data_IF_863607061389
#
_entry.id   IF_863607061389
#
_cell.length_a   1.000
_cell.length_b   1.000
_cell.length_c   1.000
_cell.angle_alpha   90.00
_cell.angle_beta   90.00
_cell.angle_gamma   90.00
#
_symmetry.space_group_name_H-M   'P 1'
#
loop_
_entity.id
_entity.type
_entity.pdbx_description
1 polymer ?
#
# COMPACT_ATOMS: atom_id res chain seq x y z
N UNK A 1 34.54 1.69 15.13
CA UNK A 1 34.20 0.38 13.58
C UNK A 1 33.09 0.82 13.29
N UNK A 2 33.08 1.10 12.04
CA UNK A 2 32.16 0.82 11.10
C UNK A 2 31.49 -0.50 10.88
N UNK A 3 30.28 -0.82 11.53
CA UNK A 3 28.98 -1.55 11.76
C UNK A 3 29.06 -1.81 9.59
N UNK A 4 28.73 -2.67 9.51
CA UNK A 4 28.32 -2.73 7.91
C UNK A 4 27.01 -3.27 8.04
N UNK A 5 26.59 -2.25 7.56
CA UNK A 5 24.89 -2.87 7.76
C UNK A 5 24.49 -4.13 6.89
N UNK A 6 23.88 -5.03 7.71
CA UNK A 6 23.69 -6.44 7.28
C UNK A 6 22.28 -5.99 6.05
N UNK A 7 22.35 -5.90 5.03
CA UNK A 7 22.12 -6.04 4.42
C UNK A 7 20.49 -7.10 4.42
N UNK A 8 20.02 -7.47 4.61
CA UNK A 8 18.90 -8.32 5.03
C UNK A 8 18.15 -8.42 3.40
N UNK A 9 19.08 -10.08 3.14
CA UNK A 9 18.25 -10.28 1.56
C UNK A 9 17.07 -10.20 1.50
N UNK A 10 16.36 -10.62 0.43
CA UNK A 10 15.12 -10.18 -0.16
C UNK A 10 14.08 -11.76 0.30
N UNK A 11 15.26 -12.83 0.06
CA UNK A 11 13.96 -13.87 0.77
C UNK A 11 14.07 -13.97 2.20
N UNK A 12 14.56 -13.14 2.95
CA UNK A 12 14.53 -13.26 4.67
C UNK A 12 13.69 -12.27 5.01
N UNK A 13 13.71 -11.08 4.26
CA UNK A 13 12.53 -10.36 4.13
C UNK A 13 11.02 -11.26 4.10
N UNK A 14 11.07 -12.03 2.95
CA UNK A 14 9.94 -12.78 2.94
C UNK A 14 9.32 -13.72 3.50
N UNK A 15 10.18 -14.18 4.14
CA UNK A 15 10.11 -15.29 5.02
C UNK A 15 9.60 -15.11 6.66
N UNK A 16 10.38 -13.64 6.65
CA UNK A 16 10.00 -12.53 8.30
C UNK A 16 8.18 -12.64 8.00
N UNK A 17 7.98 -11.90 6.79
CA UNK A 17 6.60 -10.96 7.01
C UNK A 17 5.83 -12.17 6.43
N UNK A 18 5.93 -13.75 6.00
CA UNK A 18 4.92 -14.21 5.88
C UNK A 18 4.96 -14.83 7.47
N UNK A 19 5.60 -15.00 8.28
CA UNK A 19 6.03 -15.60 9.53
C UNK A 19 5.02 -14.67 10.38
N UNK A 20 5.16 -13.21 10.63
CA UNK A 20 4.67 -12.41 11.01
C UNK A 20 2.75 -12.00 10.91
N UNK A 21 2.86 -12.27 9.45
CA UNK A 21 1.85 -12.47 9.10
C UNK A 21 0.44 -13.72 9.61
N UNK A 22 1.13 -14.87 9.49
CA UNK A 22 0.69 -16.04 9.91
C UNK A 22 0.62 -15.65 11.46
N UNK A 23 1.38 -15.16 12.30
CA UNK A 23 1.61 -15.32 13.59
C UNK A 23 -0.12 -14.33 13.97
N UNK A 24 0.16 -13.00 13.24
CA UNK A 24 -1.00 -11.83 13.69
C UNK A 24 -2.39 -12.33 13.42
N UNK A 25 -2.02 -13.09 12.04
CA UNK A 25 -3.91 -13.54 11.56
C UNK A 25 -4.42 -14.78 12.41
N UNK A 26 -3.43 -15.70 12.98
CA UNK A 26 -3.91 -16.35 14.08
C UNK A 26 -4.37 -16.07 14.94
N UNK A 27 -4.20 -14.95 15.93
CA UNK A 27 -4.03 -14.56 17.24
C UNK A 27 -5.85 -13.47 17.02
N UNK A 28 -6.59 -14.06 17.40
CA UNK A 28 -8.10 -13.26 17.41
C UNK A 28 -7.90 -12.20 17.80
N UNK A 29 -7.24 -11.72 18.87
CA UNK A 29 -7.24 -9.95 19.21
C UNK A 29 -6.08 -9.32 18.74
N UNK A 30 -5.44 -9.96 17.60
CA UNK A 30 -4.63 -8.83 16.48
C UNK A 30 -5.31 -8.85 14.90
N UNK A 31 -6.79 -9.62 14.68
CA UNK A 31 -7.18 -9.67 13.64
C UNK A 31 -8.41 -8.83 13.84
N UNK A 32 -8.20 -7.59 12.89
CA UNK A 32 -9.01 -6.51 12.92
C UNK A 32 -10.36 -6.81 11.89
N UNK A 33 -10.06 -7.65 11.01
CA UNK A 33 -11.24 -8.22 9.79
C UNK A 33 -11.73 -9.50 10.32
N UNK A 34 -12.69 -10.04 9.99
CA UNK A 34 -13.05 -11.38 10.26
C UNK A 34 -12.21 -12.34 9.16
N UNK A 35 -11.72 -13.32 9.55
CA UNK A 35 -11.10 -14.00 8.80
C UNK A 35 -11.08 -14.93 7.84
N UNK A 36 -10.66 -14.62 6.29
CA UNK A 36 -11.26 -15.10 4.94
C UNK A 36 -11.45 -16.93 4.98
N UNK A 37 -12.91 -16.87 4.67
CA UNK A 37 -13.53 -18.23 4.71
C UNK A 37 -13.16 -18.25 3.08
N UNK A 38 -12.41 -18.32 2.45
CA UNK A 38 -12.10 -18.76 1.28
C UNK A 38 -11.58 -19.77 0.77
N UNK A 39 -12.18 -20.71 0.40
CA UNK A 39 -11.48 -21.95 -0.25
C UNK A 39 -11.24 -21.89 -1.48
N UNK A 40 -9.32 -21.87 -2.01
CA UNK A 40 -9.12 -22.06 -3.24
C UNK A 40 -9.83 -22.91 -4.31
N UNK A 41 -10.78 -22.92 -4.35
CA UNK A 41 -11.45 -24.30 -5.36
C UNK A 41 -11.48 -23.70 -6.40
N UNK A 42 -10.49 -24.59 -8.09
CA UNK A 42 -10.86 -24.39 -9.23
C UNK A 42 -11.89 -23.49 -9.78
N UNK A 43 -13.23 -24.43 -9.29
CA UNK A 43 -14.14 -24.13 -10.33
C UNK A 43 -14.92 -22.29 -9.19
N UNK A 44 -13.99 -21.90 -8.68
CA UNK A 44 -14.38 -20.27 -7.99
C UNK A 44 -13.24 -19.37 -8.98
N UNK A 45 -12.48 -19.64 -9.74
CA UNK A 45 -11.25 -19.27 -10.96
C UNK A 45 -12.24 -19.10 -12.23
N UNK A 46 -12.62 -20.40 -12.32
CA UNK A 46 -12.72 -20.57 -13.84
C UNK A 46 -14.11 -19.37 -14.30
N UNK A 47 -14.60 -18.71 -13.97
CA UNK A 47 -15.42 -17.65 -14.13
C UNK A 47 -15.00 -15.78 -13.91
N UNK A 48 -13.64 -16.20 -13.16
CA UNK A 48 -12.82 -14.24 -12.63
C UNK A 48 -12.37 -14.15 -14.51
N UNK A 49 -13.43 -13.11 -15.16
CA UNK A 49 -12.54 -12.49 -16.51
C UNK A 49 -11.23 -11.70 -16.06
N UNK A 50 -10.08 -11.17 -16.33
CA UNK A 50 -9.21 -10.15 -16.35
C UNK A 50 -9.27 -9.31 -17.21
N UNK A 51 -9.34 -7.67 -16.63
CA UNK A 51 -9.57 -6.67 -17.51
C UNK A 51 -8.34 -6.45 -18.38
N UNK A 52 -8.24 -5.47 -19.47
CA UNK A 52 -7.03 -5.04 -20.33
C UNK A 52 -6.52 -4.55 -19.14
N UNK A 53 -6.54 -3.86 -18.39
CA UNK A 53 -5.74 -2.85 -17.59
C UNK A 53 -5.34 -3.53 -16.44
N UNK A 54 -5.98 -4.78 -15.93
CA UNK A 54 -5.33 -5.78 -15.02
C UNK A 54 -4.10 -6.72 -15.98
N UNK A 55 -4.86 -7.28 -17.12
CA UNK A 55 -3.21 -7.57 -17.90
C UNK A 55 -1.72 -7.04 -18.77
N UNK A 56 -2.35 -5.56 -18.27
CA UNK A 56 -0.96 -5.06 -18.39
C UNK A 56 -0.39 -4.50 -16.87
N UNK A 57 -1.25 -4.29 -16.16
CA UNK A 57 -0.16 -4.72 -14.66
C UNK A 57 0.05 -5.81 -14.53
N UNK A 58 -0.23 -6.68 -14.76
CA UNK A 58 0.90 -8.37 -14.99
C UNK A 58 1.94 -8.27 -15.86
N UNK A 59 1.94 -8.26 -16.87
CA UNK A 59 2.55 -7.66 -17.99
C UNK A 59 3.98 -6.77 -17.58
N UNK A 60 3.59 -5.35 -16.78
CA UNK A 60 4.41 -4.62 -16.29
C UNK A 60 5.12 -5.49 -14.82
N UNK A 61 4.79 -6.27 -14.33
CA UNK A 61 5.03 -6.71 -13.29
C UNK A 61 5.88 -7.96 -13.27
N UNK A 62 5.51 -8.68 -14.52
CA UNK A 62 6.73 -9.63 -15.29
C UNK A 62 7.84 -9.21 -16.10
N UNK A 63 7.79 -8.19 -16.75
CA UNK A 63 8.53 -7.92 -16.87
C UNK A 63 9.75 -6.54 -15.99
N UNK A 64 9.27 -6.39 -15.20
CA UNK A 64 9.49 -5.73 -13.86
C UNK A 64 10.65 -7.03 -13.30
N UNK A 65 9.65 -7.90 -12.73
CA UNK A 65 10.16 -9.23 -11.94
C UNK A 65 11.45 -9.92 -12.85
N UNK A 66 11.27 -10.04 -13.98
CA UNK A 66 12.84 -10.83 -15.18
C UNK A 66 13.75 -9.40 -14.59
N UNK A 67 13.34 -8.28 -15.03
CA UNK A 67 14.73 -6.79 -14.58
C UNK A 67 15.21 -7.37 -13.43
N UNK A 68 14.54 -7.51 -12.09
CA UNK A 68 15.29 -7.97 -11.13
C UNK A 68 15.53 -9.15 -10.52
N UNK A 69 15.56 -10.09 -11.71
CA UNK A 69 16.03 -11.31 -11.77
C UNK A 69 15.40 -12.16 -10.28
N UNK A 70 13.90 -11.56 -10.06
CA UNK A 70 13.34 -12.32 -9.23
C UNK A 70 12.20 -13.51 -9.89
N UNK A 71 11.91 -13.46 -11.22
CA UNK A 71 10.97 -14.15 -11.75
C UNK A 71 11.51 -14.53 -13.11
N UNK A 72 10.69 -15.55 -13.84
CA UNK A 72 11.04 -16.25 -14.91
C UNK A 72 9.54 -15.58 -16.02
N UNK A 73 9.87 -15.57 -17.31
CA UNK A 73 8.15 -15.04 -18.05
C UNK A 73 7.52 -16.40 -17.63
N UNK A 74 7.69 -17.34 -17.31
CA UNK A 74 6.64 -18.38 -17.19
C UNK A 74 5.48 -18.34 -16.28
N UNK A 75 6.50 -17.51 -15.29
CA UNK A 75 5.76 -16.75 -14.09
C UNK A 75 4.07 -16.30 -14.30
N UNK A 76 3.84 -15.75 -15.76
CA UNK A 76 2.94 -14.86 -15.86
C UNK A 76 1.52 -15.59 -16.05
N UNK A 77 1.50 -17.01 -16.22
CA UNK A 77 0.30 -18.05 -15.59
C UNK A 77 -0.08 -17.85 -14.05
N UNK A 78 1.03 -18.07 -13.36
CA UNK A 78 1.01 -18.05 -11.75
C UNK A 78 0.27 -16.69 -11.38
N UNK A 79 0.93 -15.20 -11.82
CA UNK A 79 0.25 -14.03 -11.44
C UNK A 79 -0.75 -13.76 -12.01
N UNK A 80 -1.26 -14.63 -13.46
CA UNK A 80 -2.64 -14.75 -13.65
C UNK A 80 -3.66 -15.18 -12.55
N UNK A 81 -3.22 -16.64 -12.83
CA UNK A 81 -4.13 -17.28 -11.28
C UNK A 81 -4.39 -16.42 -9.90
N UNK A 82 -3.18 -15.98 -9.36
CA UNK A 82 -3.55 -15.43 -7.97
C UNK A 82 -4.26 -14.05 -8.09
N UNK A 83 -4.48 -13.15 -9.49
CA UNK A 83 -5.19 -12.41 -9.44
C UNK A 83 -6.23 -12.71 -9.76
N UNK A 84 -6.67 -13.86 -10.54
CA UNK A 84 -8.12 -14.23 -10.45
C UNK A 84 -8.15 -14.79 -8.78
N UNK A 85 -7.84 -15.29 -8.45
CA UNK A 85 -8.08 -15.99 -6.70
C UNK A 85 -8.19 -14.60 -6.26
N UNK A 86 -7.36 -13.58 -5.87
CA UNK A 86 -8.23 -12.23 -5.13
C UNK A 86 -9.18 -11.53 -6.22
N UNK A 87 -9.46 -11.30 -7.22
CA UNK A 87 -10.44 -10.80 -7.85
C UNK A 87 -11.87 -11.85 -7.01
N UNK A 88 -11.76 -13.29 -7.11
CA UNK A 88 -12.74 -13.73 -6.63
C UNK A 88 -13.00 -13.57 -5.17
N UNK A 89 -11.64 -13.46 -3.90
CA UNK A 89 -12.17 -13.42 -2.82
C UNK A 89 -12.81 -12.26 -2.26
N UNK A 90 -11.83 -10.58 -2.92
CA UNK A 90 -12.36 -9.92 -2.59
C UNK A 90 -13.76 -9.56 -3.36
N UNK A 91 -14.29 -9.82 -4.25
CA UNK A 91 -15.45 -9.77 -4.30
C UNK A 91 -16.58 -9.74 -3.56
N UNK A 92 -16.10 -11.39 -3.03
CA UNK A 92 -16.93 -11.83 -1.46
C UNK A 92 -17.37 -11.08 -0.44
N UNK A 93 -16.40 -10.16 -0.50
CA UNK A 93 -16.17 -8.89 0.74
C UNK A 93 -16.42 -7.60 0.41
N UNK A 94 -17.20 -7.25 -0.79
CA UNK A 94 -17.90 -6.06 -1.46
C UNK A 94 -19.37 -5.82 -0.66
N UNK A 95 -19.65 -4.78 -0.72
CA UNK A 95 -20.61 -4.62 -0.04
C UNK A 95 -21.87 -4.41 -1.30
N UNK A 96 -22.98 -4.65 -1.99
CA UNK A 96 -23.96 -4.63 -2.66
C UNK A 96 -24.28 -3.04 -2.64
N UNK A 97 -23.63 -2.27 -3.35
CA UNK A 97 -23.80 -0.67 -3.27
C UNK A 97 -25.23 -0.31 -4.48
N UNK A 98 -26.18 0.74 -3.61
CA UNK A 98 -26.95 1.29 -5.06
C UNK A 98 -26.44 2.82 -5.20
N UNK A 99 -25.13 2.71 -5.09
CA UNK A 99 -24.35 4.35 -5.46
C UNK A 99 -24.88 4.23 -6.59
N UNK A 100 -24.97 5.77 -7.35
CA UNK A 100 -25.07 6.13 -8.78
C UNK A 100 -23.60 6.54 -9.51
N UNK A 101 -22.48 6.33 -8.89
CA UNK A 101 -21.05 6.55 -8.95
C UNK A 101 -20.74 5.27 -9.57
N UNK A 102 -20.47 5.49 -10.48
CA UNK A 102 -20.12 4.54 -12.00
C UNK A 102 -18.57 3.58 -11.00
N UNK A 103 -18.13 4.45 -10.39
CA UNK A 103 -16.89 3.70 -9.86
C UNK A 103 -16.78 2.85 -8.65
N UNK A 104 -18.17 3.00 -7.95
CA UNK A 104 -18.75 2.49 -7.10
C UNK A 104 -19.56 0.89 -7.37
N UNK A 105 -20.04 1.08 -8.88
CA UNK A 105 -20.81 0.43 -9.31
C UNK A 105 -20.38 -1.20 -9.62
N UNK A 106 -18.86 -1.23 -10.36
CA UNK A 106 -18.59 -2.64 -10.29
C UNK A 106 -17.34 -2.74 -8.97
N UNK A 107 -16.48 -3.87 -9.51
CA UNK A 107 -14.78 -4.03 -9.25
C UNK A 107 -14.07 -2.85 -9.39
N UNK A 108 -13.11 -3.25 -8.61
CA UNK A 108 -12.14 -2.49 -8.44
C UNK A 108 -11.37 -2.32 -9.81
N UNK A 109 -11.48 -0.83 -10.34
CA UNK A 109 -11.06 -0.53 -11.70
C UNK A 109 -9.46 -0.53 -12.66
N UNK A 110 -8.94 -0.47 -11.12
CA UNK A 110 -7.53 -0.69 -11.19
C UNK A 110 -6.55 -2.23 -11.35
N UNK A 111 -5.39 -2.00 -11.63
CA UNK A 111 -4.31 -3.11 -11.06
C UNK A 111 -4.11 -3.48 -9.89
N UNK A 112 -4.34 -4.27 -8.92
CA UNK A 112 -3.74 -4.74 -7.39
C UNK A 112 -2.36 -4.69 -7.61
N UNK A 113 -2.04 -3.92 -7.23
CA UNK A 113 -0.55 -3.70 -7.41
C UNK A 113 0.33 -3.91 -6.16
N UNK A 114 -0.49 -4.53 -4.81
CA UNK A 114 -0.39 -4.92 -3.65
C UNK A 114 0.03 -6.49 -3.74
N UNK A 115 -1.28 -7.26 -4.21
CA UNK A 115 -0.74 -8.58 -5.18
C UNK A 115 0.27 -8.48 -5.75
N UNK A 116 0.57 -7.92 -6.98
CA UNK A 116 1.92 -8.03 -7.50
C UNK A 116 3.14 -7.69 -6.72
N UNK A 117 3.28 -6.47 -5.59
CA UNK A 117 4.37 -6.53 -4.95
C UNK A 117 4.40 -7.90 -4.04
N UNK A 118 3.44 -8.47 -3.39
CA UNK A 118 3.49 -9.46 -2.50
C UNK A 118 4.28 -10.94 -3.79
N UNK A 119 3.69 -10.77 -5.14
CA UNK A 119 3.83 -12.37 -5.73
C UNK A 119 5.52 -12.12 -5.87
N UNK A 120 6.05 -10.62 -6.68
CA UNK A 120 7.40 -10.29 -6.65
C UNK A 120 8.06 -10.70 -5.25
N UNK A 121 8.23 -10.26 -4.34
CA UNK A 121 8.61 -10.49 -2.38
C UNK A 121 8.64 -11.85 -2.47
N UNK A 122 7.77 -12.70 -3.05
CA UNK A 122 7.69 -14.33 -3.07
C UNK A 122 8.32 -14.79 -3.84
N UNK A 123 9.00 -14.34 -5.07
CA UNK A 123 9.80 -14.66 -6.15
C UNK A 123 8.89 -15.43 -6.64
N UNK A 124 7.89 -15.34 -7.15
CA UNK A 124 6.85 -15.44 -7.87
C UNK A 124 5.91 -16.61 -7.08
N UNK A 125 6.03 -17.43 -5.92
CA UNK A 125 5.56 -17.98 -5.45
C UNK A 125 3.63 -18.13 -5.59
N UNK A 126 3.25 -18.54 -6.40
CA UNK A 126 1.26 -18.78 -6.43
C UNK A 126 1.11 -18.61 -4.86
N UNK A 127 1.06 -20.03 -4.22
CA UNK A 127 0.25 -20.18 -3.16
C UNK A 127 0.56 -19.75 -2.12
N UNK A 128 2.08 -19.33 -2.05
CA UNK A 128 2.86 -18.72 -0.82
C UNK A 128 1.77 -17.15 -0.47
N UNK A 129 2.05 -16.38 -2.05
CA UNK A 129 1.03 -15.35 -2.42
C UNK A 129 0.16 -15.19 -1.78
N UNK A 130 -0.98 -16.13 -1.82
CA UNK A 130 -2.31 -16.33 -2.36
C UNK A 130 -2.57 -16.55 -0.63
N UNK A 131 -1.96 -17.59 0.34
CA UNK A 131 -1.95 -17.84 1.82
C UNK A 131 -1.13 -16.25 2.58
N UNK A 132 -0.50 -15.63 2.28
CA UNK A 132 0.09 -14.61 2.41
C UNK A 132 -1.09 -13.27 2.47
N UNK A 133 -1.23 -12.72 1.37
CA UNK A 133 -2.97 -12.16 1.01
C UNK A 133 -3.91 -12.25 1.71
N UNK A 134 -4.46 -13.79 1.87
CA UNK A 134 -5.71 -14.32 2.36
C UNK A 134 -5.75 -13.69 4.79
N UNK A 135 -4.26 -14.28 4.53
CA UNK A 135 -3.97 -13.90 6.13
C UNK A 135 -3.82 -12.31 6.32
N UNK A 136 -3.32 -11.52 5.64
CA UNK A 136 -2.66 -10.43 5.61
C UNK A 136 -4.22 -9.31 5.52
N UNK A 137 -4.97 -10.12 5.11
CA UNK A 137 -6.56 -9.18 4.70
C UNK A 137 -7.46 -9.21 5.77
N UNK A 138 -7.05 -10.23 7.31
CA UNK A 138 -7.14 -10.14 8.46
C UNK A 138 -7.21 -8.75 8.89
N UNK A 139 -5.77 -8.66 8.86
CA UNK A 139 -4.87 -7.21 9.79
C UNK A 139 -5.45 -6.23 9.52
N UNK A 140 -5.32 -5.14 10.59
CA UNK A 140 -5.69 -3.73 9.97
C UNK A 140 -4.78 -3.29 9.02
N UNK A 141 -3.84 -3.20 8.51
CA UNK A 141 -2.46 -3.13 7.85
C UNK A 141 -3.24 -2.80 6.31
N UNK A 142 -3.83 -4.11 5.95
CA UNK A 142 -4.99 -4.14 4.68
C UNK A 142 -5.37 -3.49 4.68
N UNK A 143 -5.85 -2.53 5.51
CA UNK A 143 -7.00 -1.62 5.02
C UNK A 143 -6.38 -0.10 4.62
N UNK A 144 -4.91 -0.12 5.00
CA UNK A 144 -4.46 0.73 4.41
C UNK A 144 -3.61 1.19 3.22
N UNK A 145 -2.62 -0.42 3.28
CA UNK A 145 -1.83 -0.90 1.97
C UNK A 145 -2.70 -1.47 1.00
N UNK A 146 -3.65 -1.80 0.71
CA UNK A 146 -4.36 -2.53 0.14
C UNK A 146 -5.71 -2.40 -0.50
N UNK A 147 -5.28 -1.28 -1.50
CA UNK A 147 -6.35 -0.35 -2.22
C UNK A 147 -7.42 -0.95 -2.21
N UNK A 148 -7.61 -2.33 -3.41
CA UNK A 148 -8.05 -3.01 -3.99
C UNK A 148 -9.27 -3.83 -3.19
N UNK A 149 -8.85 -4.03 -2.07
CA UNK A 149 -9.30 -4.63 -0.70
C UNK A 149 -10.93 -4.02 0.22
N UNK A 150 -10.12 -2.71 0.02
CA UNK A 150 -11.08 -1.71 1.24
C UNK A 150 -12.12 -0.51 -0.71
N UNK A 151 -11.63 -1.45 -1.24
CA UNK A 151 -12.70 -0.86 -2.70
C UNK A 151 -14.28 -1.51 -2.38
N UNK A 152 -15.19 -0.61 -1.92
CA UNK A 152 -17.03 -1.03 -1.96
C UNK A 152 -16.74 -2.23 -0.78
N UNK A 153 -16.09 -2.17 0.28
CA UNK A 153 -15.70 -3.48 1.34
C UNK A 153 -17.05 -3.49 2.34
N UNK A 154 -17.52 -4.52 2.86
CA UNK A 154 -18.28 -4.74 3.62
C UNK A 154 -18.16 -4.30 5.36
N UNK A 155 -16.77 -4.04 5.06
CA UNK A 155 -16.38 -3.83 6.42
C UNK A 155 -16.57 -2.29 7.45
N UNK A 156 -17.35 -1.60 6.03
CA UNK A 156 -17.11 0.19 6.27
C UNK A 156 -18.44 0.01 6.43
N UNK A 157 -19.10 1.38 6.93
CA UNK A 157 -20.23 1.81 7.24
C UNK A 157 -21.06 1.88 5.77
N UNK A 158 -22.25 2.03 5.43
CA UNK A 158 -22.71 2.09 4.09
C UNK A 158 -22.63 3.47 3.37
N UNK A 159 -22.17 4.51 4.13
CA UNK A 159 -21.82 5.56 3.82
C UNK A 159 -20.26 6.28 3.34
N UNK A 160 -20.02 5.59 4.13
CA UNK A 160 -18.03 5.46 3.69
C UNK A 160 -18.02 5.05 2.73
N UNK A 161 -19.19 3.76 2.42
CA UNK A 161 -18.96 2.83 1.28
C UNK A 161 -19.39 3.45 0.10
N UNK A 162 -20.37 4.00 0.28
CA UNK A 162 -21.11 4.75 -1.17
C UNK A 162 -20.67 6.17 -1.31
N UNK A 163 -19.21 6.32 -0.56
CA UNK A 163 -18.62 7.88 -0.92
C UNK A 163 -17.42 7.79 -1.86
N UNK A 164 -17.57 6.28 -2.18
CA UNK A 164 -15.92 5.86 -2.63
C UNK A 164 -14.64 6.32 -1.88
N UNK A 165 -14.28 7.61 -0.71
CA UNK A 165 -13.42 8.14 -0.08
C UNK A 165 -13.02 6.32 0.92
N UNK A 166 -11.65 6.31 0.51
CA UNK A 166 -11.13 5.53 1.30
C UNK A 166 -10.48 5.59 2.66
N UNK A 167 -10.33 4.72 3.13
CA UNK A 167 -9.25 4.91 4.58
C UNK A 167 -8.03 5.83 4.66
N UNK A 168 -7.39 5.70 3.47
CA UNK A 168 -6.38 6.21 2.99
C UNK A 168 -6.58 7.85 2.93
N UNK A 169 -7.21 8.45 2.93
CA UNK A 169 -7.58 9.50 2.44
C UNK A 169 -7.82 10.51 4.16
N UNK A 170 -8.70 9.94 4.21
CA UNK A 170 -9.40 10.13 5.91
C UNK A 170 -8.19 10.21 6.88
N UNK A 171 -7.82 9.11 7.05
CA UNK A 171 -6.35 9.07 8.17
C UNK A 171 -4.88 9.31 7.21
N UNK A 172 -4.82 8.88 6.61
CA UNK A 172 -3.32 8.96 5.80
C UNK A 172 -2.92 9.97 5.29
N UNK A 173 -3.75 10.72 4.12
CA UNK A 173 -3.78 12.04 3.70
C UNK A 173 -3.87 12.60 4.99
N UNK A 174 -4.27 12.72 5.44
CA UNK A 174 -4.89 14.05 6.93
C UNK A 174 -3.76 14.25 7.67
N UNK A 175 -3.05 12.90 8.12
CA UNK A 175 -2.18 12.69 9.02
C UNK A 175 -0.58 13.43 8.31
N UNK A 176 -0.55 13.16 7.14
CA UNK A 176 0.19 13.45 6.40
C UNK A 176 0.43 15.12 6.57
N UNK A 177 -0.42 15.60 6.04
CA UNK A 177 -0.77 17.01 5.90
C UNK A 177 -0.50 17.78 7.54
N UNK A 178 -0.50 17.07 8.50
CA UNK A 178 -1.03 17.81 10.00
C UNK A 178 0.86 17.27 10.28
N UNK A 179 1.43 16.57 10.21
CA UNK A 179 2.76 15.82 10.21
C UNK A 179 3.84 17.21 8.95
N UNK A 180 3.26 17.24 7.73
CA UNK A 180 4.68 18.46 6.98
C UNK A 180 4.55 19.42 7.85
N UNK A 181 3.53 20.28 8.28
CA UNK A 181 3.19 21.56 8.68
C UNK A 181 3.72 21.27 10.02
N UNK A 182 3.72 20.34 10.94
CA UNK A 182 4.70 20.64 12.12
C UNK A 182 6.58 20.01 11.92
N UNK A 183 6.54 18.86 11.41
CA UNK A 183 7.72 18.50 10.99
C UNK A 183 8.45 18.98 9.73
N UNK A 184 7.99 19.18 8.34
CA UNK A 184 8.67 19.72 7.60
C UNK A 184 7.99 21.09 6.95
N UNK A 185 7.62 21.79 7.78
CA UNK A 185 7.10 23.62 7.37
C UNK A 185 7.77 23.83 6.05
N UNK A 186 8.65 23.93 5.94
CA UNK A 186 9.21 24.67 4.20
C UNK A 186 8.15 24.00 2.76
N UNK A 187 8.10 22.48 3.05
CA UNK A 187 7.96 21.72 1.91
C UNK A 187 6.08 21.91 2.37
N UNK A 188 5.33 21.83 3.52
CA UNK A 188 4.21 22.00 3.23
C UNK A 188 4.00 23.78 2.69
N UNK A 189 4.68 24.43 2.75
CA UNK A 189 4.65 25.89 2.31
C UNK A 189 4.56 25.82 0.88
N UNK A 190 5.39 25.18 0.46
CA UNK A 190 6.19 24.63 -0.74
C UNK A 190 4.63 24.73 -1.35
N UNK A 191 4.08 23.48 -1.18
CA UNK A 191 2.63 23.18 -1.49
C UNK A 191 1.51 23.96 -1.68
N UNK A 192 1.68 24.81 -0.66
CA UNK A 192 0.41 25.64 -0.51
C UNK A 192 1.02 26.90 -1.55
N UNK A 193 1.89 27.24 -1.66
CA UNK A 193 2.31 28.41 -2.70
C UNK A 193 1.84 27.49 -4.25
N UNK A 194 2.35 26.44 -4.22
CA UNK A 194 1.64 25.37 -5.80
C UNK A 194 0.79 25.23 -5.89
N UNK A 195 -0.35 25.69 -4.97
CA UNK A 195 -1.74 25.52 -5.15
C UNK A 195 -2.51 24.12 -5.05
N UNK A 196 -1.21 22.87 -4.68
CA UNK A 196 -2.10 21.23 -4.53
C UNK A 196 -1.30 21.29 -3.12
N UNK A 197 -2.19 20.00 -2.50
CA UNK A 197 -2.14 19.04 -1.12
C UNK A 197 -1.24 18.15 -1.45
N UNK A 198 -0.38 17.86 -0.39
CA UNK A 198 0.80 17.01 -0.32
C UNK A 198 0.08 15.95 -0.58
N UNK A 199 -1.18 15.69 0.17
CA UNK A 199 -1.87 14.53 0.50
C UNK A 199 -2.22 13.76 -1.15
N UNK A 200 -2.32 14.34 -2.20
CA UNK A 200 -3.14 14.03 -3.48
C UNK A 200 -1.81 13.27 -4.18
N UNK A 201 -0.30 13.80 -3.33
CA UNK A 201 0.85 12.88 -4.02
C UNK A 201 0.87 11.78 -3.51
N UNK A 202 0.83 11.61 -2.18
CA UNK A 202 0.75 10.17 -1.53
C UNK A 202 0.25 9.29 -1.38
N UNK A 203 -1.52 9.62 -1.94
CA UNK A 203 -2.38 8.74 -2.51
C UNK A 203 -1.85 8.40 -3.66
N UNK A 204 -1.25 9.28 -4.71
CA UNK A 204 -1.10 8.83 -5.98
C UNK A 204 -0.15 8.09 -6.22
N UNK A 205 1.05 7.96 -4.44
CA UNK A 205 1.95 6.76 -4.65
C UNK A 205 1.50 5.32 -4.13
N UNK A 206 0.80 5.88 -3.19
CA UNK A 206 -0.04 4.98 -2.67
C UNK A 206 -0.44 3.73 -2.88
N UNK A 207 -1.61 4.28 -3.68
CA UNK A 207 -2.53 3.41 -5.05
C UNK A 207 -1.82 2.45 -5.45
N UNK A 208 -0.33 2.47 -5.90
CA UNK A 208 0.58 1.96 -6.58
C UNK A 208 1.60 1.37 -5.83
N UNK A 209 1.34 1.31 -4.59
CA UNK A 209 2.67 0.61 -4.04
C UNK A 209 4.05 1.25 -3.72
N UNK A 210 3.71 2.59 -4.15
CA UNK A 210 5.27 3.39 -4.87
C UNK A 210 5.77 2.59 -6.24
N UNK A 211 5.23 1.89 -6.80
CA UNK A 211 5.97 1.26 -7.97
C UNK A 211 6.17 3.05 -8.93
N UNK A 212 7.01 2.63 -9.55
CA UNK A 212 7.65 4.03 -10.46
C UNK A 212 8.42 4.42 -9.40
N UNK A 213 8.27 4.54 -8.43
CA UNK A 213 9.04 5.76 -7.58
C UNK A 213 10.21 5.44 -6.54
N UNK A 214 9.80 4.67 -5.75
CA UNK A 214 10.97 3.92 -4.83
C UNK A 214 11.71 2.90 -5.99
N UNK A 215 12.74 2.67 -5.46
CA UNK A 215 13.64 0.99 -5.62
C UNK A 215 13.29 -0.06 -5.15
N UNK A 216 13.13 -1.11 -5.85
CA UNK A 216 12.13 -2.22 -5.14
C UNK A 216 12.90 -2.66 -3.79
N UNK A 217 13.99 -2.37 -3.21
CA UNK A 217 14.18 -2.84 -1.60
C UNK A 217 13.62 -1.21 -1.30
N UNK A 218 13.01 -0.64 -1.23
CA UNK A 218 12.46 0.64 -0.46
C UNK A 218 11.13 -0.25 -0.60
N UNK A 219 10.83 -0.55 -1.68
CA UNK A 219 9.26 -0.83 -1.69
C UNK A 219 9.13 -1.86 -0.37
N UNK A 220 9.92 -3.23 -0.70
CA UNK A 220 9.42 -4.20 0.28
C UNK A 220 10.11 -3.81 1.42
N UNK A 221 10.83 -2.91 1.68
CA UNK A 221 10.88 -2.14 3.64
C UNK A 221 9.52 -1.40 3.30
N UNK A 222 8.81 -0.47 3.15
CA UNK A 222 7.38 -0.35 2.79
C UNK A 222 6.34 -1.39 3.40
N UNK A 223 6.30 -2.15 2.79
CA UNK A 223 5.13 -3.31 2.70
C UNK A 223 5.46 -4.16 4.32
N UNK A 224 6.71 -4.40 4.62
CA UNK A 224 7.68 -4.96 5.55
C UNK A 224 6.87 -4.28 6.80
N UNK A 225 7.30 -2.95 7.04
CA UNK A 225 7.53 -2.10 7.81
C UNK A 225 5.53 -1.67 8.65
N UNK A 226 4.90 -1.42 7.30
CA UNK A 226 4.04 -1.28 7.50
C UNK A 226 2.72 -2.48 8.29
N UNK A 227 3.48 -3.89 8.17
CA UNK A 227 2.92 -5.35 8.48
C UNK A 227 3.55 -5.13 10.07
N UNK A 228 4.98 -4.98 10.26
CA UNK A 228 5.67 -5.47 11.47
C UNK A 228 5.48 -3.81 12.37
N UNK A 229 5.31 -2.55 12.10
CA UNK A 229 5.27 -1.87 12.78
C UNK A 229 3.88 -1.11 13.07
N UNK A 230 3.05 -1.46 12.19
CA UNK A 230 1.81 -0.87 11.86
C UNK A 230 1.32 -0.08 11.16
N UNK A 231 0.07 0.05 10.85
CA UNK A 231 -0.47 0.89 9.29
C UNK A 231 -0.10 2.27 9.81
N UNK A 232 0.09 3.27 10.85
CA UNK A 232 0.43 4.47 10.81
C UNK A 232 1.97 4.56 10.62
N UNK A 233 2.97 3.36 10.39
CA UNK A 233 3.84 3.47 9.24
C UNK A 233 3.96 3.73 7.81
N UNK A 234 2.67 3.85 7.44
CA UNK A 234 2.76 4.21 6.38
C UNK A 234 2.53 5.95 6.27
N UNK A 235 1.88 6.44 7.17
CA UNK A 235 1.86 8.31 7.29
C UNK A 235 3.77 8.30 7.47
N UNK A 236 4.01 7.73 8.07
CA UNK A 236 5.46 8.59 8.83
C UNK A 236 6.50 8.02 7.89
N UNK A 237 6.55 6.76 6.80
CA UNK A 237 6.80 6.77 5.46
C UNK A 237 6.79 8.63 4.47
N UNK A 238 5.24 8.58 4.25
CA UNK A 238 5.32 9.83 3.29
C UNK A 238 5.87 11.24 3.91
N UNK A 239 5.60 11.08 5.37
CA UNK A 239 6.68 12.33 5.94
C UNK A 239 8.00 12.15 5.70
N UNK A 240 8.47 11.18 5.57
CA UNK A 240 10.21 10.96 5.37
C UNK A 240 10.33 11.40 4.00
N UNK A 241 9.82 10.42 2.95
CA UNK A 241 10.34 11.11 1.75
C UNK A 241 9.92 12.16 1.76
N UNK A 242 8.96 12.95 1.60
CA UNK A 242 9.16 14.58 1.34
C UNK A 242 9.85 15.31 2.27
N UNK A 243 10.18 14.99 3.46
CA UNK A 243 11.63 15.16 4.26
C UNK A 243 12.66 15.04 3.65
N UNK A 244 12.85 13.78 2.58
CA UNK A 244 13.90 13.64 2.08
C UNK A 244 14.13 14.56 0.46
N UNK A 245 13.04 14.69 -0.08
CA UNK A 245 12.91 15.47 -1.49
C UNK A 245 12.42 17.13 -1.21
N UNK A 246 12.87 17.73 0.47
CA UNK A 246 13.03 18.82 0.56
C UNK A 246 13.67 19.98 -0.66
N UNK A 247 14.81 19.53 -0.56
CA UNK A 247 15.85 20.29 -1.43
C UNK A 247 15.15 20.58 -2.56
N UNK A 248 14.47 19.40 -3.61
CA UNK A 248 14.37 19.49 -5.02
C UNK A 248 12.64 19.65 -5.06
N UNK A 249 11.77 20.02 -3.84
CA UNK A 249 10.88 20.38 -3.74
C UNK A 249 10.61 21.91 -3.84
N UNK A 250 11.16 22.26 -3.20
CA UNK A 250 11.97 24.10 -2.37
C UNK A 250 12.82 24.45 -4.14
N UNK A 251 13.02 24.22 -4.91
CA UNK A 251 13.48 24.16 -5.97
C UNK A 251 12.66 24.18 -7.25
N UNK A 252 11.99 23.15 -7.18
CA UNK A 252 11.08 22.76 -8.35
C UNK A 252 9.80 23.65 -8.22
N UNK A 253 9.38 23.77 -7.16
CA UNK A 253 8.45 25.33 -6.81
C UNK A 253 8.96 26.44 -7.30
N UNK A 254 9.72 27.14 -7.09
CA UNK A 254 10.37 28.06 -7.83
C UNK A 254 10.11 28.04 -9.92
N UNK A 255 10.79 27.12 -10.28
CA UNK A 255 10.19 26.61 -11.72
C UNK A 255 9.13 26.43 -11.99
N UNK A 256 8.21 26.31 -11.26
CA UNK A 256 6.53 25.72 -11.24
C UNK A 256 6.66 24.30 -11.97
N UNK A 257 7.11 23.86 -11.63
CA UNK A 257 7.88 21.92 -11.94
C UNK A 257 7.20 21.02 -11.05
N UNK A 258 6.76 21.46 -9.89
CA UNK A 258 6.77 20.87 -8.62
C UNK A 258 5.96 19.62 -8.76
N UNK A 259 4.85 19.63 -9.29
CA UNK A 259 3.34 18.60 -9.74
C UNK A 259 4.54 17.66 -10.46
N UNK A 260 4.68 17.99 -11.74
CA UNK A 260 5.67 17.20 -12.39
C UNK A 260 6.54 16.30 -12.44
N UNK A 261 7.35 16.70 -11.31
CA UNK A 261 8.13 16.07 -10.87
C UNK A 261 7.91 15.29 -10.01
N UNK A 262 7.00 15.65 -8.86
CA UNK A 262 5.99 14.55 -8.18
C UNK A 262 5.34 13.21 -8.69
N UNK A 263 4.85 13.40 -9.79
CA UNK A 263 4.75 12.74 -10.48
C UNK A 263 4.90 11.43 -11.47
N UNK A 264 6.08 11.86 -11.67
CA UNK A 264 6.47 11.31 -13.47
C UNK A 264 8.20 11.23 -13.02
N UNK A 265 9.12 11.75 -11.55
CA UNK A 265 10.11 11.78 -12.01
C UNK A 265 9.94 10.55 -10.15
N UNK A 266 11.18 9.62 -10.98
CA UNK A 266 11.12 8.65 -9.44
C UNK A 266 12.25 9.55 -8.15
N UNK A 267 11.88 8.70 -7.45
CA UNK A 267 12.41 9.23 -6.01
C UNK A 267 13.64 8.90 -5.90
N UNK A 268 14.61 9.65 -6.58
CA UNK A 268 16.44 9.43 -6.55
C UNK A 268 16.66 9.20 -4.43
N UNK A 269 17.73 8.33 -4.60
CA UNK A 269 18.67 8.45 -3.23
C UNK A 269 17.86 7.69 -2.32
N UNK A 270 16.44 7.96 -1.80
CA UNK A 270 15.80 7.73 -0.95
C UNK A 270 16.31 5.92 -0.18
N UNK A 271 16.31 6.23 1.09
CA UNK A 271 16.63 4.86 1.37
C UNK A 271 16.10 4.63 3.09
N UNK A 272 15.81 4.29 3.08
CA UNK A 272 14.69 3.37 4.44
C UNK A 272 15.39 3.69 6.12
N UNK A 273 16.70 3.15 5.83
CA UNK A 273 17.60 3.23 7.05
C UNK A 273 17.53 4.72 7.37
N UNK A 274 18.16 5.59 6.40
CA UNK A 274 18.12 6.79 6.55
C UNK A 274 17.67 7.33 7.48
N UNK A 275 15.60 6.92 7.31
CA UNK A 275 15.08 7.99 8.01
C UNK A 275 14.23 6.59 9.20
N UNK A 276 14.97 6.16 9.19
CA UNK A 276 14.44 5.23 10.35
C UNK A 276 14.37 6.13 11.75
N UNK A 277 15.31 6.57 12.49
CA UNK A 277 14.83 7.14 13.47
C UNK A 277 14.41 8.15 13.45
N UNK A 278 14.09 9.15 12.54
CA UNK A 278 13.55 10.09 12.27
C UNK A 278 11.89 9.44 11.74
N UNK A 279 11.19 8.21 11.72
CA UNK A 279 9.75 7.77 11.72
C UNK A 279 10.08 7.37 13.31
N UNK A 280 11.04 6.57 14.03
CA UNK A 280 10.65 5.96 15.37
C UNK A 280 10.40 7.59 16.13
N UNK A 281 10.61 9.02 16.20
CA UNK A 281 10.77 10.17 16.66
C UNK A 281 9.50 10.58 16.38
N UNK A 282 8.54 10.10 15.42
CA UNK A 282 7.31 10.27 14.74
C UNK A 282 6.21 9.04 15.32
N UNK A 283 7.27 8.20 15.31
CA UNK A 283 5.83 7.33 16.44
C UNK A 283 5.82 7.60 18.05
N UNK A 284 7.17 7.78 18.59
CA UNK A 284 6.57 8.04 19.75
C UNK A 284 5.83 9.36 20.19
N UNK A 285 6.07 10.24 19.12
CA UNK A 285 5.35 11.66 19.23
C UNK A 285 3.50 11.65 19.01
N UNK A 286 3.23 10.87 17.65
CA UNK A 286 2.09 10.82 17.35
C UNK A 286 1.32 9.72 17.42
N UNK A 287 1.55 7.97 17.22
CA UNK A 287 1.56 7.28 17.56
C UNK A 287 0.35 7.07 18.12
N UNK A 288 0.23 7.89 19.70
CA UNK A 288 -0.96 7.50 20.21
C UNK A 288 -3.05 8.14 19.78
N UNK A 289 -1.83 8.89 18.28
CA UNK A 289 -3.31 9.66 18.18
C UNK A 289 -3.39 9.13 16.46
N UNK A 290 -2.41 9.23 15.67
CA UNK A 290 -2.39 8.48 14.54
C UNK A 290 -3.04 7.18 14.47
N UNK A 291 -2.27 5.84 15.00
CA UNK A 291 -2.94 4.58 14.97
C UNK A 291 -4.26 4.74 15.92
N UNK A 292 -4.84 5.12 16.76
CA UNK A 292 -5.93 5.51 17.61
C UNK A 292 -6.79 5.47 16.34
N UNK A 293 -6.49 6.78 15.74
CA UNK A 293 -7.96 7.08 14.68
C UNK A 293 -7.90 5.62 13.41
N UNK A 294 -6.42 5.53 13.00
CA UNK A 294 -6.66 4.57 12.24
C UNK A 294 -7.38 3.03 12.60
N UNK A 295 -7.47 2.99 13.85
CA UNK A 295 -7.67 1.41 14.84
C UNK A 295 -9.53 1.77 14.16
N UNK A 296 -10.23 3.29 14.54
CA UNK A 296 -11.88 3.62 14.73
C UNK A 296 -11.91 3.58 13.14
N UNK A 297 -11.20 3.54 11.93
CA UNK A 297 -11.89 3.24 10.63
C UNK A 297 -13.35 2.82 10.72
N UNK A 298 -13.56 1.93 11.34
CA UNK A 298 -14.92 1.02 11.44
C UNK A 298 -16.13 2.13 12.30
N UNK A 299 -15.31 2.95 12.96
CA UNK A 299 -16.58 3.47 13.50
C UNK A 299 -16.05 5.10 13.71
N UNK A 300 -15.99 5.88 11.78
CA UNK A 300 -15.59 7.06 12.15
C UNK A 300 -16.75 7.72 12.86
N UNK A 301 -15.66 9.14 13.58
CA UNK A 301 -16.07 9.57 14.54
C UNK A 301 -17.16 10.94 13.75
N UNK A 302 -18.70 11.27 13.74
CA UNK A 302 -19.52 11.69 13.29
C UNK A 302 -19.37 13.08 13.21
#
# INVERSE_FOLDING_TARGET
MKTKANTLTGQVLADLLENVVAHLSSSASECFFSPARYKAEEKNVKNAVLSSVELLGIDTCIRYGCFLKLLTEEAVNDLMLLMMHMKSFLSTQRASSSSTLISQQDGYLGHDWLTSTVFLLLTGNRDRSLNLLLNLSSLLTSAFIWPARIHTSVHFPQEVSESGVSPVYWCTAHYVEMLLKAEVPLVHSAFRMSGFTPSQMCIHWLTQCFWNYLDWTEICHYVCTCVLMGPDYQVYLCVAIFKHLQPEILQRTQSQELQVFLKEEPIWGFKFCNYLDFMLDLERSYRNVVLTDMKNIKNPVQ
#
